data_IF_167436619651
#
_entry.id   IF_167436619651
#
_cell.length_a   1.000
_cell.length_b   1.000
_cell.length_c   1.000
_cell.angle_alpha   90.00
_cell.angle_beta   90.00
_cell.angle_gamma   90.00
#
_symmetry.space_group_name_H-M   'P 1'
#
loop_
_entity.id
_entity.type
_entity.pdbx_description
1 polymer ?
#
# COMPACT_ATOMS: atom_id res chain seq x y z
N UNK A 1 14.97 -19.79 19.27
CA UNK A 1 13.08 -19.87 19.84
C UNK A 1 12.75 -18.69 18.46
N UNK A 2 11.32 -18.95 18.59
CA UNK A 2 10.42 -18.17 17.31
C UNK A 2 10.43 -16.59 18.48
N UNK A 3 10.41 -16.19 17.86
CA UNK A 3 9.98 -14.85 18.36
C UNK A 3 8.48 -14.20 18.23
N UNK A 4 8.13 -14.18 19.44
CA UNK A 4 6.15 -13.64 19.10
C UNK A 4 6.22 -12.12 18.69
N UNK A 5 7.71 -11.72 18.21
CA UNK A 5 7.09 -10.04 17.04
C UNK A 5 6.34 -10.27 16.37
N UNK A 6 5.75 -8.94 15.99
CA UNK A 6 5.15 -9.37 14.84
C UNK A 6 5.87 -9.22 13.82
N UNK A 7 5.08 -9.37 12.43
CA UNK A 7 5.99 -9.81 11.25
C UNK A 7 5.83 -8.14 10.63
N UNK A 8 7.04 -8.52 9.98
CA UNK A 8 6.76 -7.30 9.22
C UNK A 8 6.97 -7.47 7.53
N UNK A 9 5.66 -7.74 7.37
CA UNK A 9 5.17 -7.88 5.93
C UNK A 9 6.08 -7.26 4.63
N UNK A 10 5.58 -5.67 5.30
CA UNK A 10 6.58 -4.44 4.49
C UNK A 10 8.02 -4.29 4.50
N UNK A 11 9.17 -5.25 5.29
CA UNK A 11 10.36 -4.85 5.72
C UNK A 11 11.52 -4.74 4.08
N UNK A 12 10.78 -5.39 3.25
CA UNK A 12 11.46 -4.92 1.84
C UNK A 12 10.79 -3.79 0.85
N UNK A 13 9.82 -2.89 1.46
CA UNK A 13 8.63 -1.94 0.44
C UNK A 13 9.39 -1.32 -0.34
N UNK A 14 10.33 -0.45 0.79
CA UNK A 14 11.60 0.47 0.21
C UNK A 14 12.34 0.21 -0.70
N UNK A 15 12.73 -1.05 -1.09
CA UNK A 15 13.77 -1.70 -2.18
C UNK A 15 13.07 -0.86 -3.62
N UNK A 16 11.70 -0.76 -3.74
CA UNK A 16 10.34 -0.52 -4.76
C UNK A 16 10.40 1.06 -4.87
N UNK A 17 11.12 2.00 -4.00
CA UNK A 17 10.99 3.07 -4.43
C UNK A 17 11.88 3.43 -5.29
N UNK A 18 10.93 4.55 -6.04
CA UNK A 18 11.43 5.19 -7.43
C UNK A 18 11.20 3.92 -9.16
N UNK A 19 10.99 2.84 -8.35
CA UNK A 19 10.40 1.68 -9.50
C UNK A 19 9.29 2.31 -10.24
N UNK A 20 9.16 2.48 -11.53
CA UNK A 20 8.48 3.30 -12.61
C UNK A 20 7.03 2.03 -12.09
N UNK A 21 6.30 2.82 -12.60
CA UNK A 21 4.70 2.85 -12.37
C UNK A 21 4.70 2.32 -13.55
N UNK A 22 3.84 1.06 -13.73
CA UNK A 22 3.37 -0.02 -15.01
C UNK A 22 2.25 -0.20 -14.83
N UNK A 23 0.71 -0.25 -15.23
CA UNK A 23 -0.05 -1.10 -15.25
C UNK A 23 0.04 -2.46 -15.24
N UNK A 24 -0.20 -3.32 -14.49
CA UNK A 24 -0.39 -4.56 -14.80
C UNK A 24 1.27 -4.95 -14.36
N UNK A 25 2.00 -4.05 -13.85
CA UNK A 25 3.49 -4.99 -13.49
C UNK A 25 3.93 -5.07 -12.04
N UNK A 26 4.09 -5.80 -12.21
CA UNK A 26 4.74 -7.05 -10.52
C UNK A 26 6.01 -6.96 -10.39
N UNK A 27 7.00 -6.21 -11.04
CA UNK A 27 9.01 -6.75 -11.17
C UNK A 27 9.25 -4.99 -10.94
N UNK A 28 10.59 -5.37 -10.64
CA UNK A 28 11.65 -4.50 -10.60
C UNK A 28 11.65 -3.28 -11.85
N UNK A 29 10.81 -3.93 -13.26
CA UNK A 29 10.90 -3.19 -14.61
C UNK A 29 9.82 -2.84 -14.34
N UNK A 30 8.86 -2.51 -13.44
CA UNK A 30 7.30 -1.77 -13.36
C UNK A 30 6.72 -2.49 -12.55
N UNK A 31 5.67 -2.05 -11.22
CA UNK A 31 4.87 -2.27 -10.65
C UNK A 31 3.53 -1.62 -10.76
N UNK A 32 2.71 -1.65 -10.43
CA UNK A 32 1.45 -0.95 -9.92
C UNK A 32 1.14 -1.19 -8.57
N UNK A 33 -0.16 -0.35 -8.47
CA UNK A 33 0.05 -0.37 -6.62
C UNK A 33 -0.45 -1.30 -5.86
N UNK A 34 -1.01 -2.29 -6.36
CA UNK A 34 -1.73 -3.23 -5.94
C UNK A 34 -0.98 -4.16 -5.71
N UNK A 35 0.19 -4.77 -7.13
CA UNK A 35 1.36 -5.43 -6.90
C UNK A 35 2.15 -4.92 -6.13
N UNK A 36 2.25 -4.00 -5.39
CA UNK A 36 3.59 -3.73 -4.60
C UNK A 36 2.98 -4.32 -3.10
N UNK A 37 1.86 -3.95 -3.05
CA UNK A 37 1.37 -4.80 -1.81
C UNK A 37 1.35 -6.77 -2.35
N UNK A 38 1.04 -6.55 -3.68
CA UNK A 38 0.98 -8.96 -3.75
C UNK A 38 2.50 -8.92 -3.23
N UNK A 39 3.42 -8.39 -4.02
CA UNK A 39 4.72 -8.24 -4.35
C UNK A 39 5.32 -8.93 -2.82
N UNK A 40 4.98 -7.92 -2.25
CA UNK A 40 5.69 -8.03 -0.63
C UNK A 40 5.08 -9.60 0.54
N UNK A 41 3.95 -9.27 0.41
CA UNK A 41 2.98 -10.43 0.73
C UNK A 41 3.68 -11.72 0.74
N UNK A 42 3.45 -12.03 -0.75
CA UNK A 42 4.28 -13.07 -1.13
C UNK A 42 5.13 -13.37 -0.86
N UNK A 43 6.49 -12.33 -0.79
CA UNK A 43 7.47 -12.33 -0.17
C UNK A 43 8.12 -13.22 1.21
N UNK A 44 7.09 -12.75 2.00
CA UNK A 44 6.48 -13.42 3.81
C UNK A 44 5.75 -14.52 3.09
N UNK A 45 5.18 -15.63 2.27
CA UNK A 45 4.76 -16.45 2.19
C UNK A 45 3.15 -15.79 2.62
N UNK A 46 2.67 -15.18 2.34
CA UNK A 46 1.41 -14.93 2.88
C UNK A 46 0.68 -14.32 1.35
N UNK A 47 -0.59 -14.78 1.42
CA UNK A 47 -1.44 -14.85 0.48
C UNK A 47 -2.13 -13.12 0.29
N UNK A 48 -2.78 -12.88 -0.88
CA UNK A 48 -2.90 -11.27 -1.20
C UNK A 48 -3.41 -11.23 -2.84
N UNK A 49 -4.72 -11.06 -2.52
CA UNK A 49 -4.98 -10.80 -3.52
C UNK A 49 -4.57 -10.28 -4.89
N UNK A 50 -4.90 -9.82 -6.49
CA UNK A 50 -4.25 -9.34 -7.32
C UNK A 50 -4.39 -7.94 -7.56
N UNK A 51 -5.84 -7.50 -7.11
CA UNK A 51 -6.86 -6.60 -7.56
C UNK A 51 -6.61 -5.80 -6.20
N UNK A 52 -7.00 -4.25 -6.12
CA UNK A 52 -7.16 -3.57 -4.93
C UNK A 52 -8.44 -3.77 -4.40
N UNK A 53 -9.79 -4.13 -5.59
CA UNK A 53 -11.21 -4.43 -4.86
C UNK A 53 -11.37 -6.07 -4.41
N UNK A 54 -10.57 -6.25 -4.71
CA UNK A 54 -10.13 -8.17 -3.78
C UNK A 54 -9.74 -8.00 -2.40
N UNK A 55 -8.22 -6.75 -2.98
CA UNK A 55 -7.60 -7.05 -1.35
C UNK A 55 -8.04 -6.37 -0.08
N UNK A 56 -9.06 -5.18 -0.53
CA UNK A 56 -9.92 -4.22 0.71
C UNK A 56 -11.13 -5.29 0.97
N UNK A 57 -11.12 -6.19 0.19
CA UNK A 57 -12.52 -6.76 0.92
C UNK A 57 -11.81 -8.72 1.42
N UNK A 58 -10.39 -8.77 1.28
CA UNK A 58 -9.92 -10.32 1.89
C UNK A 58 -9.34 -9.24 3.43
N UNK A 59 -9.03 -8.63 3.43
CA UNK A 59 -8.18 -8.11 4.78
C UNK A 59 -9.33 -7.21 5.51
N UNK A 60 -9.74 -8.05 6.91
CA UNK A 60 -10.87 -7.67 7.70
C UNK A 60 -10.67 -7.12 8.29
N UNK A 61 -9.70 -6.78 9.04
CA UNK A 61 -9.40 -5.50 10.42
C UNK A 61 -8.94 -4.11 9.91
N UNK A 62 -10.62 -3.41 9.76
CA UNK A 62 -10.70 -2.09 9.93
C UNK A 62 -10.08 -1.72 11.25
N UNK A 63 -9.33 -0.60 10.63
CA UNK A 63 -8.28 0.87 11.18
C UNK A 63 -8.96 1.96 11.33
N UNK A 64 -9.03 2.79 12.13
CA UNK A 64 -9.47 4.28 12.01
C UNK A 64 -8.08 5.17 11.90
N UNK A 65 -8.58 6.16 10.83
CA UNK A 65 -7.55 6.90 10.20
C UNK A 65 -6.28 7.59 11.70
N UNK A 66 -7.29 7.55 12.39
CA UNK A 66 -6.25 8.36 13.49
C UNK A 66 -5.81 7.71 14.31
N UNK A 67 -6.14 6.03 14.33
CA UNK A 67 -5.35 4.89 14.71
C UNK A 67 -4.16 4.07 13.97
N UNK A 68 -3.45 5.33 12.94
CA UNK A 68 -2.72 4.06 11.93
C UNK A 68 -1.60 3.79 12.55
N UNK A 69 -0.71 3.14 12.06
CA UNK A 69 0.75 2.16 12.58
C UNK A 69 1.20 1.89 11.25
N UNK A 70 2.31 1.88 11.39
CA UNK A 70 3.15 1.52 10.52
C UNK A 70 2.77 0.02 9.68
N UNK A 71 2.80 -0.68 9.09
CA UNK A 71 2.22 -1.48 7.74
C UNK A 71 0.80 -1.55 7.59
N UNK A 72 -0.23 -0.48 8.37
CA UNK A 72 -1.30 -0.50 7.97
C UNK A 72 -1.51 -0.20 6.25
N UNK A 73 -2.55 -0.49 5.61
CA UNK A 73 -2.79 -0.62 3.91
C UNK A 73 -4.34 0.36 3.94
N UNK A 74 -3.95 1.54 3.20
CA UNK A 74 -4.93 2.66 3.06
C UNK A 74 -5.78 2.62 1.57
N UNK A 75 -6.62 1.96 1.41
CA UNK A 75 -7.34 1.66 0.38
C UNK A 75 -8.49 2.69 -0.34
N UNK A 76 -8.22 2.92 -1.63
CA UNK A 76 -9.08 4.37 -2.79
C UNK A 76 -9.96 3.08 -3.57
N UNK A 77 -11.00 3.71 -4.34
CA UNK A 77 -11.28 3.05 -5.42
C UNK A 77 -10.30 3.03 -6.26
N UNK A 78 -9.72 1.67 -6.95
CA UNK A 78 -8.27 1.25 -7.23
C UNK A 78 -7.27 2.05 -7.04
N UNK A 79 -6.88 2.14 -6.05
CA UNK A 79 -5.44 2.06 -5.56
C UNK A 79 -5.29 2.41 -4.43
N UNK A 80 -3.91 1.73 -3.90
CA UNK A 80 -3.75 0.97 -2.02
C UNK A 80 -2.39 1.67 -2.04
N UNK A 81 -1.91 2.21 -0.24
CA UNK A 81 -0.74 3.17 -0.31
C UNK A 81 -0.29 1.84 1.09
N UNK A 82 1.06 2.02 1.43
CA UNK A 82 1.11 0.97 2.56
C UNK A 82 1.89 2.56 3.35
N UNK A 83 1.62 2.27 5.00
CA UNK A 83 1.85 3.04 5.91
C UNK A 83 2.93 2.97 5.93
N UNK A 84 3.97 3.36 6.25
CA UNK A 84 5.71 3.71 6.52
C UNK A 84 5.98 4.16 8.00
N UNK A 85 5.01 5.33 8.39
CA UNK A 85 4.91 5.54 9.86
C UNK A 85 3.30 6.70 10.56
N UNK A 86 3.07 7.21 11.55
CA UNK A 86 2.23 7.88 11.18
C UNK A 86 2.14 8.98 10.66
N UNK A 87 3.03 9.62 9.36
CA UNK A 87 3.02 10.52 8.93
C UNK A 87 3.52 10.63 7.08
N UNK A 88 3.91 9.16 6.88
CA UNK A 88 4.70 8.81 5.94
C UNK A 88 4.01 7.72 5.13
N UNK A 89 3.30 7.66 3.61
CA UNK A 89 3.70 6.15 3.20
C UNK A 89 3.73 6.05 2.02
N UNK A 90 3.95 5.02 1.52
CA UNK A 90 4.77 4.13 0.13
C UNK A 90 3.56 4.22 -0.64
N UNK A 91 3.39 4.53 -1.95
CA UNK A 91 2.28 3.82 -3.03
C UNK A 91 3.32 3.98 -4.52
N UNK A 92 2.58 2.67 -5.33
CA UNK A 92 3.45 2.93 -6.59
C UNK A 92 1.76 4.04 -7.34
N UNK A 93 2.23 4.93 -7.85
CA UNK A 93 1.40 6.05 -8.37
C UNK A 93 1.41 6.77 -9.80
N UNK A 94 0.26 6.32 -9.78
CA UNK A 94 0.40 6.72 -11.66
C UNK A 94 0.85 8.01 -12.04
N UNK A 95 0.40 8.88 -11.43
CA UNK A 95 0.24 10.12 -11.58
C UNK A 95 1.89 10.57 -12.00
N UNK A 96 2.71 10.19 -10.78
CA UNK A 96 4.42 10.87 -10.78
C UNK A 96 5.20 9.64 -11.24
N UNK A 97 4.80 8.38 -11.99
CA UNK A 97 4.67 7.64 -13.07
C UNK A 97 6.18 6.58 -12.36
N UNK A 98 6.27 6.60 -11.01
CA UNK A 98 7.07 5.72 -9.85
C UNK A 98 6.25 5.30 -8.65
N UNK A 99 7.33 4.12 -7.90
CA UNK A 99 6.75 4.51 -6.35
C UNK A 99 7.27 5.50 -5.97
N UNK A 100 6.81 6.24 -5.02
CA UNK A 100 7.10 7.20 -4.16
C UNK A 100 6.57 7.21 -2.99
N UNK A 101 7.54 7.98 -2.12
CA UNK A 101 6.92 7.99 -0.07
C UNK A 101 6.35 9.31 -0.32
N UNK A 102 5.37 9.67 0.44
CA UNK A 102 4.39 11.02 0.34
C UNK A 102 4.12 11.22 1.62
N UNK A 103 3.18 12.10 1.85
CA UNK A 103 3.01 12.22 3.49
C UNK A 103 1.65 11.77 3.15
N UNK A 104 1.08 11.39 4.37
CA UNK A 104 -0.17 10.64 4.46
C UNK A 104 -1.79 11.51 4.46
N UNK A 105 -1.79 12.57 5.24
CA UNK A 105 -2.35 13.78 5.04
C UNK A 105 -2.28 14.68 3.09
N UNK A 106 -1.03 14.28 2.62
CA UNK A 106 -0.90 15.27 1.54
C UNK A 106 -1.59 14.09 0.53
N UNK A 107 -1.38 13.09 0.45
CA UNK A 107 -1.81 11.88 -0.16
C UNK A 107 -3.06 11.77 -0.32
N UNK A 108 -3.90 11.71 0.64
CA UNK A 108 -5.43 11.68 0.90
C UNK A 108 -6.22 13.19 0.19
N UNK A 109 -5.38 14.49 0.35
CA UNK A 109 -5.60 15.44 -0.09
C UNK A 109 -5.94 15.46 -1.41
N UNK A 110 -4.72 15.27 -2.37
CA UNK A 110 -4.46 14.95 -3.52
C UNK A 110 -5.37 13.85 -4.03
N UNK A 111 -5.52 13.13 -3.45
CA UNK A 111 -6.16 11.82 -4.53
C UNK A 111 -7.55 12.37 -4.60
N UNK A 112 -8.33 12.72 -3.62
CA UNK A 112 -9.60 13.33 -3.29
C UNK A 112 -9.56 14.79 -4.40
N UNK A 113 -8.49 15.80 -4.61
CA UNK A 113 -8.84 16.97 -5.89
C UNK A 113 -8.87 16.83 -6.86
N UNK A 114 -7.84 15.60 -6.99
CA UNK A 114 -7.50 15.38 -8.28
C UNK A 114 -8.17 14.16 -9.15
N UNK A 115 -8.88 13.33 -8.30
CA UNK A 115 -9.51 12.05 -8.78
C UNK A 115 -10.61 11.84 -8.44
N UNK A 116 -11.13 12.63 -7.50
CA UNK A 116 -12.08 12.60 -6.51
C UNK A 116 -12.99 11.51 -5.35
N UNK A 117 -11.64 10.61 -4.98
CA UNK A 117 -11.75 9.59 -4.25
C UNK A 117 -11.04 9.42 -2.91
N UNK A 118 -11.99 9.25 -2.08
CA UNK A 118 -12.17 9.16 -0.65
C UNK A 118 -11.08 8.31 -0.43
N UNK A 119 -11.04 7.85 1.05
CA UNK A 119 -10.19 6.81 1.54
C UNK A 119 -12.02 6.01 1.91
N UNK A 120 -11.54 4.51 1.09
CA UNK A 120 -12.39 3.61 1.56
C UNK A 120 -12.14 2.79 2.84
N UNK A 121 -11.61 2.61 2.91
CA UNK A 121 -10.58 1.85 4.07
C UNK A 121 -9.54 1.57 4.29
N UNK A 122 -9.38 1.59 5.56
CA UNK A 122 -7.73 1.03 6.06
C UNK A 122 -7.61 -0.29 6.97
N UNK A 123 -6.94 -0.95 6.54
CA UNK A 123 -6.83 -2.41 6.94
C UNK A 123 -5.46 -2.44 7.74
N UNK A 124 -5.35 -3.71 8.73
CA UNK A 124 -4.07 -3.67 9.47
C UNK A 124 -4.48 -5.48 9.22
N UNK A 125 -3.19 -6.09 8.92
CA UNK A 125 -2.73 -7.73 8.65
C UNK A 125 -2.66 -8.12 9.94
#
# INVERSE_FOLDING_TARGET
MISFKEKNYFNKINTFKNIRYKWGGKSFKGIDCSALIQVCLNFNNKYCPRDTKDQVKYFKKNIKLNKIKKNDIIYWKGHVAVVLNNKKLIHAYGPLKKTVIMGIDQTIKIIDKTAGLKVIGIKRL
#
